data_IF_966257582123
#
_entry.id   IF_966257582123
#
_cell.length_a   1.000
_cell.length_b   1.000
_cell.length_c   1.000
_cell.angle_alpha   90.00
_cell.angle_beta   90.00
_cell.angle_gamma   90.00
#
_symmetry.space_group_name_H-M   'P 1'
#
loop_
_entity.id
_entity.type
_entity.pdbx_description
1 polymer ?
#
# COMPACT_ATOMS: atom_id res chain seq x y z
N UNK A 1 25.29 -0.20 -13.80
CA UNK A 1 25.02 0.13 -12.21
C UNK A 1 24.85 1.44 -12.01
N UNK A 2 23.72 1.77 -11.29
CA UNK A 2 23.20 3.43 -10.86
C UNK A 2 24.17 3.42 -9.48
N UNK A 3 24.51 4.40 -9.07
CA UNK A 3 25.06 4.65 -7.83
C UNK A 3 24.21 5.63 -6.68
N UNK A 4 22.76 5.80 -7.26
CA UNK A 4 21.70 6.13 -7.00
C UNK A 4 20.30 5.27 -6.91
N UNK A 5 19.84 4.26 -5.86
CA UNK A 5 18.62 3.61 -6.50
C UNK A 5 17.38 4.59 -6.44
N UNK A 6 16.11 3.69 -6.91
CA UNK A 6 14.73 4.35 -6.63
C UNK A 6 14.14 3.58 -6.40
N UNK A 7 13.04 4.21 -5.57
CA UNK A 7 11.77 3.87 -4.91
C UNK A 7 11.25 2.22 -5.98
N UNK A 8 11.26 2.44 -7.07
CA UNK A 8 10.94 0.93 -7.78
C UNK A 8 11.84 -0.27 -7.57
N UNK A 9 12.49 0.52 -7.64
CA UNK A 9 14.16 -0.17 -8.08
C UNK A 9 14.51 -1.48 -6.39
N UNK A 10 14.46 -0.10 -5.47
CA UNK A 10 14.69 -0.56 -3.95
C UNK A 10 13.34 -1.40 -3.76
N UNK A 11 12.53 -1.08 -3.61
CA UNK A 11 10.95 -1.85 -3.65
C UNK A 11 11.10 -3.21 -4.18
N UNK A 12 11.14 -3.38 -5.05
CA UNK A 12 11.26 -4.45 -5.99
C UNK A 12 12.44 -5.44 -5.66
N UNK A 13 13.51 -4.73 -4.50
CA UNK A 13 14.53 -5.95 -4.19
C UNK A 13 13.96 -6.16 -2.69
N UNK A 14 13.24 -5.13 -2.12
CA UNK A 14 12.57 -5.41 -1.01
C UNK A 14 11.66 -6.70 -1.11
N UNK A 15 10.70 -6.27 -1.90
CA UNK A 15 9.28 -7.55 -2.47
C UNK A 15 9.50 -8.48 -2.65
N UNK A 16 10.86 -8.78 -3.90
CA UNK A 16 10.80 -9.91 -4.56
C UNK A 16 12.28 -10.64 -4.44
N UNK A 17 13.27 -10.11 -3.45
CA UNK A 17 14.37 -10.90 -3.10
C UNK A 17 15.71 -10.41 -4.58
N UNK A 18 15.08 -9.23 -5.28
CA UNK A 18 16.19 -9.62 -6.25
C UNK A 18 16.36 -7.87 -6.52
N UNK A 19 17.72 -7.54 -7.06
CA UNK A 19 17.98 -6.33 -7.53
C UNK A 19 17.60 -6.15 -9.02
N UNK A 20 16.84 -5.05 -9.31
CA UNK A 20 16.79 -4.97 -10.53
C UNK A 20 16.94 -3.37 -11.53
N UNK A 21 16.71 -3.12 -12.29
CA UNK A 21 16.96 -1.67 -12.96
C UNK A 21 16.46 -0.61 -12.50
N UNK A 22 16.77 0.63 -12.53
CA UNK A 22 15.71 1.96 -12.18
C UNK A 22 14.74 1.95 -12.85
N UNK A 23 13.29 2.45 -11.48
CA UNK A 23 12.14 2.20 -12.21
C UNK A 23 11.62 1.04 -12.74
N UNK A 24 12.02 0.11 -12.59
CA UNK A 24 11.36 -0.91 -12.73
C UNK A 24 10.55 -1.70 -11.97
N UNK A 25 9.01 -1.92 -11.76
CA UNK A 25 8.00 -2.19 -10.82
C UNK A 25 8.08 -3.68 -11.13
N UNK A 26 8.38 -4.87 -9.81
CA UNK A 26 8.52 -6.15 -10.01
C UNK A 26 8.64 -6.84 -10.66
N UNK A 27 9.47 -6.35 -11.59
CA UNK A 27 10.27 -7.04 -12.89
C UNK A 27 11.98 -7.40 -12.65
N UNK A 28 12.40 -8.67 -13.33
CA UNK A 28 14.20 -8.28 -13.08
C UNK A 28 14.76 -7.45 -13.99
N UNK A 29 16.13 -7.77 -14.35
CA UNK A 29 16.85 -6.53 -15.05
C UNK A 29 16.73 -6.76 -16.32
N UNK A 30 15.59 -8.06 -17.12
CA UNK A 30 15.56 -8.14 -18.55
C UNK A 30 14.13 -7.95 -18.45
N UNK A 31 13.42 -7.69 -17.61
CA UNK A 31 11.92 -7.34 -17.48
C UNK A 31 10.77 -8.33 -17.25
N UNK A 32 11.31 -9.31 -16.96
CA UNK A 32 10.46 -10.37 -16.60
C UNK A 32 9.53 -10.18 -15.19
N UNK A 33 8.55 -10.55 -14.92
CA UNK A 33 7.88 -10.20 -13.59
C UNK A 33 8.83 -11.40 -12.61
N UNK A 34 8.80 -11.16 -11.36
CA UNK A 34 9.13 -11.51 -10.20
C UNK A 34 7.92 -11.58 -9.21
N UNK A 35 7.93 -12.51 -8.85
CA UNK A 35 6.85 -12.91 -7.72
C UNK A 35 7.57 -12.05 -6.41
N UNK A 36 6.16 -11.05 -6.16
CA UNK A 36 6.50 -10.74 -4.15
C UNK A 36 6.53 -11.75 -3.08
N UNK A 37 6.89 -11.49 -2.09
CA UNK A 37 6.43 -11.51 -0.83
C UNK A 37 4.65 -11.81 -0.43
N UNK A 38 4.36 -10.57 -0.97
CA UNK A 38 2.44 -10.41 -1.06
C UNK A 38 2.09 -11.88 -2.03
N UNK A 39 2.69 -12.09 -3.18
CA UNK A 39 1.71 -13.15 -3.67
C UNK A 39 2.12 -14.30 -3.04
N UNK A 40 3.51 -14.47 -2.67
CA UNK A 40 3.91 -16.01 -2.03
C UNK A 40 3.37 -16.29 -0.74
N UNK A 41 2.69 -15.08 0.28
CA UNK A 41 1.81 -15.48 1.21
C UNK A 41 0.73 -15.64 0.69
N UNK A 42 -0.38 -15.08 -0.43
CA UNK A 42 -1.62 -15.08 -1.12
C UNK A 42 -1.26 -16.43 -1.92
N UNK A 43 -0.43 -17.15 -2.03
CA UNK A 43 -0.47 -18.33 -2.58
C UNK A 43 -0.45 -19.96 -1.29
N UNK A 44 -0.11 -19.34 0.26
CA UNK A 44 0.18 -19.72 1.07
C UNK A 44 -1.70 -19.54 1.54
N UNK A 45 -2.50 -19.04 0.96
CA UNK A 45 -3.28 -18.82 1.57
C UNK A 45 -3.89 -17.78 2.68
N UNK A 46 -2.76 -16.89 2.51
CA UNK A 46 -2.95 -16.00 3.76
C UNK A 46 -3.74 -14.55 2.99
N UNK A 47 -4.60 -13.83 3.60
CA UNK A 47 -4.91 -12.40 3.18
C UNK A 47 -3.75 -11.33 2.95
N UNK A 48 -3.96 -10.77 1.97
CA UNK A 48 -3.31 -9.81 1.53
C UNK A 48 -3.66 -8.19 1.50
N UNK A 49 -2.87 -7.33 2.41
CA UNK A 49 -3.15 -6.29 2.65
C UNK A 49 -1.83 -5.12 2.28
N UNK A 50 -2.09 -3.91 1.27
CA UNK A 50 -1.39 -3.14 0.72
C UNK A 50 -1.74 -1.54 1.03
N UNK A 51 -0.63 -0.87 2.23
CA UNK A 51 -1.37 0.43 2.36
C UNK A 51 -0.19 1.29 2.59
N UNK A 52 -0.42 2.76 2.07
CA UNK A 52 0.48 3.60 1.85
C UNK A 52 -0.38 5.07 2.39
N UNK A 53 0.53 5.96 2.64
CA UNK A 53 0.15 7.33 2.94
C UNK A 53 0.23 8.40 1.29
N UNK A 54 0.73 7.56 0.52
CA UNK A 54 0.80 8.15 -0.88
C UNK A 54 -0.08 7.19 -2.05
N UNK A 55 -0.07 7.62 -3.28
CA UNK A 55 -1.18 7.06 -4.30
C UNK A 55 -0.67 6.06 -4.05
N UNK A 56 -1.86 5.59 -3.94
CA UNK A 56 -1.82 3.43 -3.97
C UNK A 56 -1.22 2.86 -5.13
N UNK A 57 -0.95 3.71 -6.37
CA UNK A 57 0.00 3.51 -7.51
C UNK A 57 1.44 3.67 -7.39
N UNK A 58 1.49 4.43 -6.51
CA UNK A 58 3.50 5.02 -6.06
C UNK A 58 4.01 3.53 -6.76
N UNK A 59 5.27 3.68 -6.64
CA UNK A 59 6.23 2.95 -6.70
C UNK A 59 6.50 1.69 -5.94
N UNK A 60 6.44 2.04 -4.27
CA UNK A 60 6.41 1.46 -3.49
C UNK A 60 5.47 0.28 -3.21
N UNK A 61 4.09 0.75 -3.08
CA UNK A 61 2.99 -0.12 -2.94
C UNK A 61 3.09 -1.15 -4.27
N UNK A 62 3.58 -0.59 -5.72
CA UNK A 62 3.31 -0.59 -6.83
C UNK A 62 4.08 -2.20 -6.85
N UNK A 63 5.14 -2.29 -6.44
CA UNK A 63 6.37 -3.39 -6.42
C UNK A 63 5.49 -4.79 -5.37
N UNK A 64 4.81 -4.50 -4.80
CA UNK A 64 3.83 -5.57 -4.36
C UNK A 64 2.52 -6.45 -4.98
N UNK A 65 1.89 -5.98 -6.46
CA UNK A 65 1.17 -6.12 -7.01
C UNK A 65 1.14 -6.15 -8.54
N UNK A 66 2.12 -5.02 -8.89
CA UNK A 66 2.54 -4.70 -10.11
C UNK A 66 3.56 -5.11 -10.92
N UNK A 67 3.48 -5.51 -12.31
CA UNK A 67 5.31 -5.47 -13.11
C UNK A 67 4.58 -4.64 -14.09
N UNK A 68 5.94 -3.69 -14.40
CA UNK A 68 6.31 -2.95 -15.22
C UNK A 68 7.62 -2.68 -15.67
N UNK A 69 7.82 -1.97 -16.68
CA UNK A 69 9.66 -1.88 -16.85
C UNK A 69 9.54 0.14 -16.49
N UNK A 70 8.21 0.58 -16.11
CA UNK A 70 8.31 1.87 -15.78
C UNK A 70 7.56 2.44 -14.49
N UNK A 71 7.96 3.14 -13.74
CA UNK A 71 7.23 3.30 -12.39
C UNK A 71 5.83 4.78 -13.25
N UNK A 72 6.59 5.12 -14.07
CA UNK A 72 5.20 6.16 -15.04
C UNK A 72 4.24 5.42 -15.85
N UNK A 73 4.19 4.13 -15.85
CA UNK A 73 3.50 3.70 -16.76
C UNK A 73 2.16 3.57 -15.58
N UNK A 74 1.71 4.64 -15.13
CA UNK A 74 0.26 4.12 -14.35
C UNK A 74 -0.52 3.83 -14.45
N UNK A 75 -1.06 3.74 -15.79
CA UNK A 75 -2.42 2.75 -16.25
C UNK A 75 -2.13 1.14 -16.15
N UNK A 76 -0.88 0.86 -16.76
CA UNK A 76 -0.93 -0.40 -16.32
C UNK A 76 -0.02 -0.96 -15.16
N UNK A 77 0.19 -0.57 -14.08
CA UNK A 77 0.19 -0.90 -12.92
C UNK A 77 -0.90 -0.49 -12.45
N UNK A 78 -1.95 0.20 -12.40
CA UNK A 78 -3.21 0.50 -11.80
C UNK A 78 -4.38 -0.80 -12.60
N UNK A 79 -4.05 -1.19 -13.53
CA UNK A 79 -5.24 -2.30 -14.39
C UNK A 79 -4.76 -3.41 -13.55
N UNK A 80 -3.77 -3.66 -13.10
CA UNK A 80 -2.99 -4.70 -12.13
C UNK A 80 -3.62 -5.18 -10.67
N UNK A 81 -3.62 -3.43 -10.49
CA UNK A 81 -4.05 -3.97 -8.49
C UNK A 81 -5.54 -4.54 -8.59
N UNK A 82 -6.70 -4.13 -9.30
CA UNK A 82 -7.76 -5.00 -9.11
C UNK A 82 -7.57 -6.52 -9.21
N UNK A 83 -6.95 -6.89 -10.24
CA UNK A 83 -6.53 -8.57 -10.74
C UNK A 83 -5.42 -8.91 -10.00
N UNK A 84 -4.76 -8.43 -9.00
CA UNK A 84 -3.86 -9.28 -8.18
C UNK A 84 -4.67 -9.86 -7.14
N UNK A 85 -5.79 -9.73 -7.03
CA UNK A 85 -6.72 -10.54 -6.03
C UNK A 85 -6.64 -10.42 -4.37
N UNK A 86 -5.88 -9.44 -3.82
CA UNK A 86 -5.60 -9.18 -2.57
C UNK A 86 -6.72 -8.70 -1.57
N UNK A 87 -7.03 -8.89 -0.71
CA UNK A 87 -7.81 -8.69 0.17
C UNK A 87 -7.99 -6.87 0.61
N UNK A 88 -7.31 -6.01 0.70
CA UNK A 88 -7.15 -4.78 1.19
C UNK A 88 -6.01 -3.62 0.83
N UNK A 89 -6.70 -3.14 0.15
CA UNK A 89 -5.71 -1.88 -0.25
C UNK A 89 -6.30 -0.13 0.51
N UNK A 90 -5.37 0.36 1.06
CA UNK A 90 -5.01 1.78 1.69
C UNK A 90 -4.39 2.74 1.51
N UNK A 91 -4.77 3.61 1.46
CA UNK A 91 -3.75 5.02 0.83
C UNK A 91 -4.55 6.20 -0.10
N UNK A 92 -3.87 6.89 -0.47
CA UNK A 92 -4.04 8.15 -1.82
C UNK A 92 -4.88 7.41 -3.03
N UNK A 93 -5.62 8.44 -3.18
CA UNK A 93 -5.98 7.70 -5.05
C UNK A 93 -5.38 8.03 -6.12
N UNK A 94 -5.48 6.56 -6.58
CA UNK A 94 -4.88 7.11 -8.03
C UNK A 94 -4.64 7.96 -8.60
N UNK A 95 -3.26 8.26 -9.46
CA UNK A 95 -3.06 9.45 -9.75
C UNK A 95 -3.69 10.07 -11.12
N UNK A 96 -4.38 9.00 -11.68
CA UNK A 96 -5.08 9.29 -13.21
C UNK A 96 -6.11 8.34 -12.77
N UNK A 97 -7.14 8.16 -12.32
CA UNK A 97 -8.33 7.10 -11.87
C UNK A 97 -9.33 6.96 -13.28
N UNK A 98 -8.95 7.82 -13.84
CA UNK A 98 -10.37 8.14 -15.08
C UNK A 98 -9.83 8.88 -16.18
N UNK A 99 -9.52 7.92 -17.35
CA UNK A 99 -9.46 8.64 -18.43
C UNK A 99 -9.79 7.98 -19.98
N UNK A 100 -10.20 7.89 -21.20
CA UNK A 100 -10.18 7.94 -22.05
C UNK A 100 -10.32 6.62 -22.37
N UNK A 101 -11.59 5.55 -22.72
CA UNK A 101 -11.82 4.48 -22.43
C UNK A 101 -10.77 3.48 -20.70
N UNK A 102 -10.79 4.49 -20.04
CA UNK A 102 -10.36 3.90 -19.37
C UNK A 102 -11.29 4.67 -17.42
N UNK A 103 -11.41 3.50 -16.64
CA UNK A 103 -11.97 4.03 -15.51
C UNK A 103 -11.37 2.92 -14.29
N UNK A 104 -10.59 2.94 -13.26
CA UNK A 104 -10.57 2.58 -12.48
C UNK A 104 -11.83 1.86 -11.17
N UNK A 105 -12.33 3.29 -10.98
CA UNK A 105 -13.33 2.41 -10.30
C UNK A 105 -14.55 1.58 -10.67
N UNK A 106 -14.81 1.42 -11.91
CA UNK A 106 -15.11 0.43 -12.39
C UNK A 106 -14.68 -0.80 -12.44
N UNK A 107 -13.01 -0.97 -12.73
CA UNK A 107 -12.24 -2.00 -12.81
C UNK A 107 -12.19 -2.64 -11.06
N UNK A 108 -12.42 -1.81 -10.24
CA UNK A 108 -12.58 -2.77 -8.74
C UNK A 108 -13.56 -3.13 -8.71
N UNK A 109 -14.58 -2.30 -9.01
CA UNK A 109 -16.29 -3.11 -9.16
C UNK A 109 -16.63 -4.14 -9.45
N UNK A 110 -15.86 -3.92 -10.96
CA UNK A 110 -15.77 -6.02 -11.69
C UNK A 110 -14.94 -6.65 -11.21
N UNK A 111 -13.62 -6.76 -10.20
CA UNK A 111 -12.97 -7.31 -9.50
C UNK A 111 -13.84 -7.47 -7.97
N UNK A 112 -14.96 -6.98 -7.83
CA UNK A 112 -15.33 -7.09 -6.83
C UNK A 112 -14.53 -6.46 -5.39
N UNK A 113 -14.61 -5.28 -5.79
CA UNK A 113 -13.65 -4.57 -4.49
C UNK A 113 -14.93 -3.60 -4.26
N UNK A 114 -15.00 -3.68 -2.97
CA UNK A 114 -15.62 -2.42 -1.86
C UNK A 114 -14.92 -1.12 -2.04
N UNK A 115 -15.17 -0.10 -2.80
CA UNK A 115 -14.40 1.19 -2.75
C UNK A 115 -15.12 1.84 -1.46
N UNK A 116 -13.74 2.43 -0.79
CA UNK A 116 -14.31 3.53 0.79
C UNK A 116 -13.64 4.57 0.18
N UNK A 117 -14.23 5.72 0.51
CA UNK A 117 -13.47 7.15 0.44
C UNK A 117 -14.07 8.08 1.74
N UNK A 118 -14.57 7.40 2.24
CA UNK A 118 -14.66 8.47 4.01
C UNK A 118 -14.04 7.45 4.91
N UNK A 119 -13.50 8.51 5.68
CA UNK A 119 -12.87 8.37 6.95
C UNK A 119 -13.94 7.40 7.98
N UNK A 120 -14.97 8.05 8.03
CA UNK A 120 -16.51 7.51 8.71
C UNK A 120 -16.63 6.10 8.40
N UNK A 121 -15.87 5.56 7.22
CA UNK A 121 -17.22 4.35 6.68
C UNK A 121 -15.61 3.33 7.60
N UNK A 122 -14.65 3.95 7.89
CA UNK A 122 -13.64 2.91 8.29
C UNK A 122 -13.60 1.91 9.65
N UNK A 123 -14.49 2.24 10.26
CA UNK A 123 -15.70 1.46 11.25
C UNK A 123 -16.50 0.10 11.02
N UNK A 124 -17.18 0.39 9.44
CA UNK A 124 -17.34 -0.54 8.86
C UNK A 124 -16.83 -1.42 8.22
N UNK A 125 -15.58 -1.45 7.78
CA UNK A 125 -15.02 -2.27 6.58
C UNK A 125 -14.44 -3.62 7.27
N UNK A 126 -14.53 -3.89 8.69
CA UNK A 126 -14.22 -5.50 9.05
C UNK A 126 -15.62 -6.51 8.60
N UNK A 127 -16.83 -5.64 8.63
CA UNK A 127 -17.62 -6.58 8.99
C UNK A 127 -18.02 -6.74 7.08
N UNK A 128 -17.72 -6.19 5.86
CA UNK A 128 -17.72 -6.25 4.23
C UNK A 128 -17.07 -7.60 4.62
N UNK A 129 -17.76 -8.39 3.45
CA UNK A 129 -17.71 -9.56 2.61
C UNK A 129 -17.24 -9.47 1.67
N UNK A 130 -16.11 -8.30 1.29
CA UNK A 130 -16.18 -8.24 -0.46
C UNK A 130 -14.17 -7.85 -0.04
N UNK A 131 -13.88 -8.02 -1.16
CA UNK A 131 -12.40 -7.16 -1.24
C UNK A 131 -12.12 -5.43 -1.01
N UNK A 132 -11.28 -5.10 -0.32
CA UNK A 132 -11.30 -3.53 0.01
C UNK A 132 -10.64 -2.64 -0.30
N UNK A 133 -10.85 -1.61 -0.82
CA UNK A 133 -10.39 -0.54 -1.60
C UNK A 133 -10.24 0.66 -0.69
N UNK A 134 -9.61 0.95 0.48
CA UNK A 134 -9.82 2.40 1.12
C UNK A 134 -9.16 3.52 1.04
N UNK A 135 -9.14 4.37 -0.43
CA UNK A 135 -8.32 5.45 -0.91
C UNK A 135 -9.14 7.30 -0.43
N UNK A 136 -8.22 7.68 0.04
CA UNK A 136 -8.33 9.11 0.58
C UNK A 136 -8.37 9.83 -0.60
N UNK A 137 -9.50 10.97 -0.27
CA UNK A 137 -10.30 11.64 -1.74
C UNK A 137 -8.94 12.34 -2.82
N UNK A 138 -8.00 13.07 -1.87
CA UNK A 138 -7.01 12.71 -2.65
C UNK A 138 -5.73 12.41 -2.97
N UNK A 139 -4.71 12.47 -3.91
CA UNK A 139 -3.50 11.48 -3.97
C UNK A 139 -2.77 11.48 -3.29
N UNK A 140 -3.05 11.42 -1.90
CA UNK A 140 -2.48 11.39 -0.75
C UNK A 140 -2.70 11.86 0.30
N UNK A 141 -2.89 10.91 1.24
CA UNK A 141 -3.07 11.28 3.09
C UNK A 141 -2.61 12.83 3.57
N UNK A 142 -3.35 13.57 4.25
CA UNK A 142 -2.94 14.80 4.48
C UNK A 142 -1.67 14.94 5.65
N UNK A 143 -1.03 15.61 4.98
CA UNK A 143 -0.03 16.16 6.35
C UNK A 143 0.00 15.64 7.81
N UNK A 144 0.15 15.31 8.46
CA UNK A 144 -0.01 14.59 10.20
C UNK A 144 0.67 16.28 10.45
N UNK A 145 1.31 17.19 9.78
CA UNK A 145 1.50 18.20 10.61
C UNK A 145 -0.01 19.08 10.22
N UNK A 146 -0.52 18.96 9.27
CA UNK A 146 -1.73 19.68 9.11
C UNK A 146 -2.94 19.42 9.59
N UNK A 147 -3.09 17.92 9.67
CA UNK A 147 -4.18 17.20 10.27
C UNK A 147 -4.51 17.22 11.69
N UNK A 148 -5.28 18.04 11.89
CA UNK A 148 -6.07 18.31 13.31
C UNK A 148 -6.95 17.39 14.27
N UNK A 149 -8.09 17.00 12.52
CA UNK A 149 -9.41 16.58 12.78
C UNK A 149 -9.28 14.95 11.88
N UNK A 150 -8.40 14.57 10.81
CA UNK A 150 -8.57 13.73 10.22
C UNK A 150 -8.74 12.72 10.74
N UNK A 151 -10.15 11.96 10.08
CA UNK A 151 -9.84 10.43 10.74
C UNK A 151 -9.13 9.83 9.58
N UNK A 152 -8.68 9.74 9.00
CA UNK A 152 -8.27 8.92 7.85
C UNK A 152 -6.98 9.16 7.56
N UNK A 153 -6.19 8.28 8.86
CA UNK A 153 -4.56 8.02 8.91
C UNK A 153 -4.13 7.13 8.87
N UNK A 154 -2.51 6.71 8.69
CA UNK A 154 -2.33 5.30 8.36
C UNK A 154 -2.61 4.48 9.20
N UNK A 155 -2.30 5.44 10.66
CA UNK A 155 -2.79 4.61 11.81
C UNK A 155 -4.30 3.79 11.70
N UNK A 156 -4.83 4.92 11.67
CA UNK A 156 -6.69 4.31 11.47
C UNK A 156 -6.71 3.17 10.18
N UNK A 157 -5.90 2.99 8.68
CA UNK A 157 -5.95 2.39 8.18
C UNK A 157 -5.70 1.05 8.17
N UNK A 158 -4.17 0.95 9.07
CA UNK A 158 -3.36 -0.54 9.91
C UNK A 158 -4.63 -0.82 10.81
N UNK A 159 -4.97 -0.31 11.28
CA UNK A 159 -6.37 -1.07 12.18
C UNK A 159 -7.30 -1.07 11.39
N UNK A 160 -7.97 -1.08 10.38
CA UNK A 160 -8.80 -0.98 9.96
C UNK A 160 -8.76 -2.91 9.23
N UNK A 161 -7.19 -2.39 8.66
CA UNK A 161 -6.49 -4.00 7.86
C UNK A 161 -6.42 -5.20 8.72
N UNK A 162 -5.72 -4.73 9.48
CA UNK A 162 -6.06 -5.76 10.99
C UNK A 162 -7.13 -6.43 10.87
N UNK A 163 -8.23 -5.42 11.27
CA UNK A 163 -9.30 -6.34 11.75
C UNK A 163 -9.95 -7.37 10.51
N UNK A 164 -10.03 -6.59 9.69
CA UNK A 164 -10.51 -7.38 8.03
C UNK A 164 -9.52 -8.99 7.38
N UNK A 165 -8.27 -8.03 7.84
CA UNK A 165 -7.85 -9.72 7.72
C UNK A 165 -7.14 -10.65 8.35
N UNK A 166 -7.46 -10.05 9.53
CA UNK A 166 -7.22 -11.16 10.93
C UNK A 166 -7.86 -12.32 10.25
N UNK A 167 -7.49 -13.28 10.33
CA UNK A 167 -8.17 -15.16 9.58
C UNK A 167 -7.17 -16.16 10.69
N UNK A 168 -8.41 -17.21 10.72
CA UNK A 168 -7.30 -18.71 10.56
C UNK A 168 -6.15 -18.69 10.20
N UNK A 169 -6.08 -18.62 8.83
CA UNK A 169 -4.58 -18.84 7.86
C UNK A 169 -3.59 -17.44 8.17
N UNK A 170 -3.89 -16.59 8.48
CA UNK A 170 -2.79 -15.15 8.76
C UNK A 170 -3.18 -14.44 7.57
N UNK A 171 -2.43 -13.34 7.86
CA UNK A 171 -1.97 -12.30 6.82
C UNK A 171 -0.83 -11.89 6.35
N UNK A 172 -0.74 -11.57 5.41
CA UNK A 172 0.58 -10.37 5.17
C UNK A 172 -0.18 -9.23 4.59
N UNK A 173 1.00 -7.92 5.59
CA UNK A 173 0.53 -6.60 5.65
C UNK A 173 2.29 -6.31 4.51
N UNK A 174 1.95 -5.16 4.11
CA UNK A 174 2.99 -4.20 3.97
C UNK A 174 2.16 -2.75 4.15
N UNK A 175 3.34 -1.79 5.04
CA UNK A 175 2.69 -0.45 5.25
C UNK A 175 3.55 0.23 5.47
N UNK A 176 3.50 1.54 4.54
CA UNK A 176 4.08 2.72 4.14
C UNK A 176 3.79 4.16 4.04
N UNK A 177 4.91 4.92 5.09
CA UNK A 177 4.86 6.32 5.75
C UNK A 177 5.03 7.21 4.63
N UNK A 178 4.92 6.58 3.44
CA UNK A 178 5.59 7.38 2.22
C UNK A 178 5.84 8.82 2.14
N UNK A 179 5.04 9.64 2.89
CA UNK A 179 5.02 10.91 3.06
C UNK A 179 5.99 11.26 3.54
N UNK A 180 6.65 10.64 4.55
CA UNK A 180 7.90 11.15 5.01
C UNK A 180 9.23 11.20 3.82
N UNK A 181 9.05 10.55 2.88
CA UNK A 181 10.23 10.73 1.50
C UNK A 181 9.94 12.13 0.87
N UNK A 182 8.49 11.99 0.43
CA UNK A 182 7.87 13.77 0.31
C UNK A 182 8.06 14.93 0.82
N UNK A 183 8.29 14.74 2.34
CA UNK A 183 8.15 16.02 3.46
C UNK A 183 9.89 16.16 3.61
N UNK A 184 10.84 15.05 3.23
CA UNK A 184 12.29 14.83 2.92
C UNK A 184 12.89 15.67 1.63
N UNK A 185 11.89 14.98 0.44
CA UNK A 185 12.41 15.50 -1.11
C UNK A 185 11.84 17.37 -0.60
N UNK A 186 11.12 18.23 -0.24
CA UNK A 186 10.46 19.07 -0.21
C UNK A 186 11.67 19.81 0.80
N UNK A 187 12.55 19.01 1.56
CA UNK A 187 13.10 19.97 2.51
C UNK A 187 12.57 20.22 3.40
N UNK A 188 11.09 20.07 4.18
CA UNK A 188 10.80 20.09 5.31
C UNK A 188 10.69 19.54 6.48
N UNK A 189 11.79 19.53 7.67
CA UNK A 189 12.18 18.90 8.35
C UNK A 189 11.33 18.75 10.02
N UNK A 190 9.82 19.96 9.38
CA UNK A 190 9.04 19.62 10.94
C UNK A 190 8.19 18.95 9.87
N UNK A 191 7.23 19.10 8.88
CA UNK A 191 7.13 17.95 8.00
C UNK A 191 7.34 16.45 8.11
N UNK A 192 8.26 16.26 7.54
CA UNK A 192 9.25 14.42 7.91
C UNK A 192 9.09 13.98 9.63
N UNK A 193 9.53 15.38 10.28
CA UNK A 193 9.21 14.54 11.73
C UNK A 193 7.66 14.13 11.86
N UNK A 194 6.82 15.20 11.57
CA UNK A 194 5.31 14.57 11.90
C UNK A 194 5.09 13.48 11.36
N UNK A 195 5.37 13.18 9.85
CA UNK A 195 5.25 12.08 9.34
C UNK A 195 5.90 10.87 9.89
N UNK A 196 6.96 10.55 10.34
CA UNK A 196 7.65 9.96 11.12
C UNK A 196 6.74 9.23 12.53
N UNK A 197 5.99 10.55 13.22
CA UNK A 197 5.23 10.59 14.21
C UNK A 197 3.88 9.26 13.75
N UNK A 198 3.57 9.94 12.80
CA UNK A 198 2.37 9.17 12.26
C UNK A 198 2.20 7.58 11.95
N UNK A 199 3.46 7.44 11.64
CA UNK A 199 4.14 6.16 10.99
C UNK A 199 4.29 5.68 12.70
N UNK A 200 4.79 5.86 13.38
CA UNK A 200 4.70 5.30 14.58
C UNK A 200 3.72 4.87 15.12
N UNK A 201 2.50 5.82 15.04
CA UNK A 201 1.32 5.02 15.61
C UNK A 201 0.59 4.46 14.89
N UNK A 202 0.52 4.27 13.45
CA UNK A 202 0.68 2.70 12.63
C UNK A 202 1.52 1.49 12.87
N UNK A 203 2.53 1.48 13.50
CA UNK A 203 3.53 0.56 13.78
C UNK A 203 2.81 0.25 15.37
N UNK A 204 2.60 1.23 16.48
CA UNK A 204 2.00 0.87 17.51
C UNK A 204 0.66 -0.02 17.29
N UNK A 205 -0.26 -0.11 16.17
CA UNK A 205 -1.62 -1.15 15.53
C UNK A 205 -1.30 -2.20 15.53
N UNK A 206 0.65 -2.44 15.01
CA UNK A 206 0.64 -3.37 14.44
C UNK A 206 1.21 -4.41 16.02
N UNK A 207 2.07 -3.31 16.36
CA UNK A 207 2.74 -3.92 17.91
C UNK A 207 1.41 -4.51 19.05
N UNK A 208 0.19 -3.64 19.25
CA UNK A 208 -0.71 -3.96 19.74
C UNK A 208 -1.59 -5.80 19.15
N UNK A 209 -1.35 -5.88 17.96
CA UNK A 209 -1.78 -7.05 17.26
C UNK A 209 -1.07 -8.40 17.61
N UNK A 210 0.55 -7.80 17.31
CA UNK A 210 1.70 -8.80 18.03
C UNK A 210 1.32 -9.04 19.75
N UNK A 211 1.38 -8.19 20.46
CA UNK A 211 1.54 -8.33 21.94
C UNK A 211 -0.24 -9.32 22.12
N UNK A 212 -1.28 -9.41 21.49
CA UNK A 212 -2.05 -10.73 21.50
C UNK A 212 -1.76 -11.74 20.93
N UNK A 213 -1.10 -12.17 19.79
CA UNK A 213 -0.28 -12.74 19.09
C UNK A 213 1.33 -12.79 18.82
N UNK A 214 1.78 -12.99 20.22
CA UNK A 214 3.30 -12.97 20.04
C UNK A 214 4.35 -14.24 19.09
N UNK A 215 3.79 -15.07 19.49
CA UNK A 215 4.16 -17.06 18.80
C UNK A 215 3.93 -16.80 17.29
N UNK A 216 2.70 -15.87 17.09
CA UNK A 216 2.13 -15.99 15.31
C UNK A 216 2.68 -14.74 14.61
N UNK A 217 3.12 -13.84 15.31
CA UNK A 217 3.51 -12.54 14.63
C UNK A 217 4.87 -11.97 13.95
N UNK A 218 5.20 -11.67 13.26
CA UNK A 218 6.86 -11.23 12.73
C UNK A 218 6.81 -9.67 12.44
N UNK A 219 6.78 -8.46 13.11
CA UNK A 219 7.39 -7.53 12.55
C UNK A 219 8.20 -7.23 11.91
N UNK A 220 8.59 -6.24 10.58
CA UNK A 220 9.87 -6.64 10.20
C UNK A 220 9.69 -4.51 9.69
N UNK A 221 10.56 -3.56 10.71
CA UNK A 221 10.61 -2.71 10.33
C UNK A 221 11.92 -1.75 9.60
#
# INVERSE_FOLDING_TARGET
SSYITCSAASGTAMACGKKTLVDYIGCDSTGNPLKSLAYIAQEKGKKVGILTTVPIDHATPAVFYAHSKSRHSNREIDQQLPTSGFDFFGGGMFEEPIAENYNMFKLLQDNNYTLITSSDSLQYVPSLNTKICVLHPNTRLDLEIDNSDDKFTLAALTESAIKKLDNENGFFMMIEGGMIDWACHSNDAAAAAREVVGFNEAIKKAVEFYNAHPDETLIVI
#
